data_IF_516625643624
#
_entry.id   IF_516625643624
#
_cell.length_a   1.000
_cell.length_b   1.000
_cell.length_c   1.000
_cell.angle_alpha   90.00
_cell.angle_beta   90.00
_cell.angle_gamma   90.00
#
_symmetry.space_group_name_H-M   'P 1'
#
loop_
_entity.id
_entity.type
_entity.pdbx_description
1 polymer ?
#
# COMPACT_ATOMS: atom_id res chain seq x y z
N UNK A 1 -1.05 -3.37 26.59
CA UNK A 1 -2.07 -2.59 25.87
C UNK A 1 -1.88 -1.22 25.35
N UNK A 2 -2.23 -1.06 24.82
CA UNK A 2 -1.50 0.77 23.88
C UNK A 2 -2.76 1.95 24.63
N UNK A 3 -2.12 2.91 25.35
CA UNK A 3 -2.84 3.79 26.35
C UNK A 3 -3.25 4.98 24.88
N UNK A 4 -2.56 5.21 24.05
CA UNK A 4 -2.88 6.09 23.28
C UNK A 4 -2.22 5.51 21.94
N UNK A 5 -2.89 5.00 21.20
CA UNK A 5 -2.98 4.97 20.03
C UNK A 5 -1.91 5.65 18.98
N UNK A 6 -2.53 6.98 19.12
CA UNK A 6 -2.11 8.17 18.19
C UNK A 6 -0.41 8.38 18.23
N UNK A 7 -0.04 8.47 19.78
CA UNK A 7 1.33 8.67 19.96
C UNK A 7 2.07 7.31 19.58
N UNK A 8 2.00 6.37 19.65
CA UNK A 8 2.17 4.61 19.03
C UNK A 8 2.70 5.09 17.72
N UNK A 9 1.58 5.22 16.83
CA UNK A 9 1.67 5.41 15.51
C UNK A 9 2.62 6.24 15.04
N UNK A 10 2.99 7.75 15.81
CA UNK A 10 3.54 8.87 15.61
C UNK A 10 5.15 8.24 15.42
N UNK A 11 5.06 7.59 16.91
CA UNK A 11 6.48 6.64 16.88
C UNK A 11 6.81 5.97 16.17
N UNK A 12 6.02 5.24 15.62
CA UNK A 12 6.52 4.53 14.80
C UNK A 12 6.93 4.77 13.01
N UNK A 13 5.99 5.25 12.84
CA UNK A 13 6.40 6.28 11.51
C UNK A 13 7.65 7.17 11.88
N UNK A 14 7.79 7.87 13.39
CA UNK A 14 9.21 8.72 13.03
C UNK A 14 10.58 7.69 13.01
N UNK A 15 10.36 6.15 13.52
CA UNK A 15 11.50 5.09 13.45
C UNK A 15 11.64 4.78 11.99
N UNK A 16 10.63 4.91 11.22
CA UNK A 16 10.39 4.19 10.12
C UNK A 16 11.25 5.27 9.20
N UNK A 17 10.86 6.25 9.45
CA UNK A 17 11.50 7.74 8.62
C UNK A 17 12.88 7.81 8.84
N UNK A 18 13.58 7.29 10.09
CA UNK A 18 14.58 7.33 10.54
C UNK A 18 15.02 5.98 9.97
N UNK A 19 14.71 5.36 9.67
CA UNK A 19 15.23 3.77 8.81
C UNK A 19 15.58 2.78 9.41
N UNK A 20 14.80 3.14 11.11
CA UNK A 20 15.24 1.95 11.98
C UNK A 20 14.04 1.03 11.62
N UNK A 21 14.32 0.42 10.46
CA UNK A 21 12.91 -0.79 10.21
C UNK A 21 12.65 -1.64 11.41
N UNK A 22 13.36 -2.42 12.07
CA UNK A 22 13.21 -3.26 12.54
C UNK A 22 12.39 -2.80 13.80
N UNK A 23 13.10 -1.52 14.35
CA UNK A 23 12.48 -1.33 15.25
C UNK A 23 10.74 -0.69 15.06
N UNK A 24 10.80 0.21 13.72
CA UNK A 24 9.13 0.20 13.33
C UNK A 24 8.59 -0.90 12.85
N UNK A 25 9.31 -1.90 12.75
CA UNK A 25 7.96 -2.74 12.49
C UNK A 25 7.80 -3.30 13.71
N UNK A 26 8.34 -3.44 14.58
CA UNK A 26 8.03 -3.79 16.25
C UNK A 26 6.55 -2.82 16.94
N UNK A 27 7.41 -1.55 16.62
CA UNK A 27 6.14 -0.77 16.98
C UNK A 27 4.43 -0.83 16.21
N UNK A 28 4.81 -1.00 14.86
CA UNK A 28 3.41 -1.28 14.14
C UNK A 28 3.02 -2.54 14.39
N UNK A 29 3.64 -3.84 14.82
CA UNK A 29 3.09 -4.91 15.29
C UNK A 29 2.45 -4.71 16.38
N UNK A 30 3.09 -3.93 17.88
CA UNK A 30 2.35 -3.69 18.81
C UNK A 30 1.12 -2.80 18.11
N UNK A 31 1.15 -1.83 17.88
CA UNK A 31 -0.50 -1.49 17.23
C UNK A 31 -1.73 -2.39 16.51
N UNK A 32 -1.20 -3.43 15.73
CA UNK A 32 -2.03 -4.37 15.23
C UNK A 32 -2.34 -5.36 15.79
N UNK A 33 -1.43 -5.88 17.48
CA UNK A 33 -1.94 -6.69 18.23
C UNK A 33 -3.09 -6.04 18.64
N UNK A 34 -3.17 -4.71 18.74
CA UNK A 34 -4.53 -4.05 20.10
C UNK A 34 -5.34 -3.93 19.03
N UNK A 35 -5.54 -3.73 17.42
CA UNK A 35 -6.20 -2.97 16.81
C UNK A 35 -5.56 -3.84 15.31
N UNK A 36 -6.06 -5.13 15.16
CA UNK A 36 -5.76 -5.45 13.58
C UNK A 36 -6.68 -4.99 12.55
N UNK A 37 -7.56 -4.10 12.54
CA UNK A 37 -7.76 -3.37 11.80
C UNK A 37 -7.22 -1.66 11.21
N UNK A 38 -6.86 -1.63 12.04
CA UNK A 38 -6.00 0.39 12.11
C UNK A 38 -5.75 0.46 10.95
N UNK A 39 -6.04 1.07 10.52
CA UNK A 39 -5.82 1.51 8.94
C UNK A 39 -4.50 1.64 8.23
N UNK A 40 -4.25 3.22 9.58
CA UNK A 40 -3.20 3.74 9.04
C UNK A 40 -1.52 2.70 9.27
N UNK A 41 -1.83 1.83 10.60
CA UNK A 41 -1.08 1.01 10.86
C UNK A 41 -0.90 0.17 10.01
N UNK A 42 -1.96 -0.41 9.26
CA UNK A 42 -1.67 -1.68 8.34
C UNK A 42 -1.10 -1.09 7.23
N UNK A 43 -1.68 0.39 6.43
CA UNK A 43 -0.72 0.64 5.59
C UNK A 43 0.67 1.45 5.58
N UNK A 44 1.39 1.49 6.74
CA UNK A 44 2.55 1.72 6.81
C UNK A 44 3.41 0.86 7.06
N UNK A 45 2.83 -0.41 8.03
CA UNK A 45 3.72 -1.51 8.00
C UNK A 45 3.57 -2.36 6.93
N UNK A 46 2.54 -2.28 5.72
CA UNK A 46 2.58 -2.86 4.81
C UNK A 46 3.49 -2.61 3.85
N UNK A 47 3.86 -0.90 3.78
CA UNK A 47 5.18 -0.32 3.27
C UNK A 47 6.22 -0.76 2.96
N UNK A 48 6.58 -0.84 4.73
CA UNK A 48 7.99 -0.87 5.43
C UNK A 48 8.28 -2.60 5.10
N UNK A 49 6.74 -3.62 5.04
CA UNK A 49 6.94 -4.75 4.32
C UNK A 49 7.47 -5.10 3.13
N UNK A 50 7.04 -4.14 2.25
CA UNK A 50 7.32 -4.37 0.77
C UNK A 50 9.04 -3.56 1.03
N UNK A 51 9.53 -2.96 1.55
CA UNK A 51 10.35 -2.06 1.57
C UNK A 51 11.76 -3.21 1.70
N UNK A 52 11.36 -4.14 3.00
CA UNK A 52 12.13 -5.23 3.63
C UNK A 52 12.14 -6.09 2.18
N UNK A 53 11.98 -6.20 1.27
CA UNK A 53 11.73 -7.43 0.18
C UNK A 53 10.37 -8.46 0.19
N UNK A 54 9.07 -7.69 1.13
CA UNK A 54 8.17 -8.79 1.21
C UNK A 54 6.75 -8.33 0.75
N UNK A 55 7.00 -8.62 -0.54
CA UNK A 55 5.55 -7.17 -1.53
C UNK A 55 5.05 -7.83 -1.24
N UNK A 56 4.43 -9.30 -1.58
CA UNK A 56 3.00 -10.09 -1.23
C UNK A 56 2.58 -9.89 -0.15
N UNK A 57 3.56 -10.06 0.82
CA UNK A 57 3.00 -9.46 2.48
C UNK A 57 2.54 -8.40 2.34
N UNK A 58 3.49 -7.31 1.95
CA UNK A 58 3.19 -5.48 2.17
C UNK A 58 1.50 -5.52 1.72
N UNK A 59 1.18 -6.53 0.65
CA UNK A 59 -0.07 -5.64 -0.56
C UNK A 59 -1.08 -6.77 0.40
N UNK A 60 -0.98 -7.35 1.19
CA UNK A 60 -1.95 -8.19 2.09
C UNK A 60 -2.45 -7.09 3.41
N UNK A 61 -1.41 -5.78 3.77
CA UNK A 61 -1.29 -4.98 5.07
C UNK A 61 -2.02 -3.67 4.15
N UNK A 62 -1.77 -3.53 3.15
CA UNK A 62 -2.20 -2.35 2.28
C UNK A 62 -3.81 -2.41 2.36
N UNK A 63 -4.19 -3.80 1.75
CA UNK A 63 -5.81 -4.58 1.33
C UNK A 63 -6.35 -4.25 2.40
N UNK A 64 -5.71 -4.33 3.60
CA UNK A 64 -6.70 -4.34 4.80
C UNK A 64 -6.92 -2.89 5.05
N UNK A 65 -6.12 -2.02 4.83
CA UNK A 65 -6.09 -0.74 5.15
C UNK A 65 -7.18 -0.23 3.68
N UNK A 66 -7.16 -0.42 2.64
CA UNK A 66 -8.26 0.26 2.24
C UNK A 66 -9.81 -0.44 2.34
N UNK A 67 -9.41 -1.73 3.01
CA UNK A 67 -10.87 -1.85 2.79
C UNK A 67 -11.68 -1.65 4.67
N UNK A 68 -10.57 -1.33 5.38
CA UNK A 68 -11.35 -0.58 6.56
C UNK A 68 -11.81 0.71 6.33
N UNK A 69 -10.68 1.46 5.51
CA UNK A 69 -10.82 2.84 4.53
C UNK A 69 -10.84 3.53 3.69
N UNK A 70 -11.29 2.91 2.70
CA UNK A 70 -11.53 3.31 1.12
C UNK A 70 -11.24 4.58 0.54
N UNK A 71 -11.64 5.61 1.97
CA UNK A 71 -11.66 7.14 1.36
C UNK A 71 -10.30 7.70 1.42
N UNK A 72 -9.40 7.01 1.87
CA UNK A 72 -7.56 7.27 1.69
C UNK A 72 -7.38 7.83 0.86
N UNK A 73 -7.28 8.12 -0.43
CA UNK A 73 -6.63 8.04 -1.33
C UNK A 73 -4.47 7.23 -2.01
N UNK A 74 -3.98 7.96 -0.73
CA UNK A 74 -2.77 7.58 -0.31
C UNK A 74 -2.76 5.73 -0.33
N UNK A 75 -3.63 5.01 0.58
CA UNK A 75 -3.74 3.70 0.40
C UNK A 75 -3.99 3.02 -1.06
N UNK A 76 -4.75 3.33 -1.78
CA UNK A 76 -4.84 2.83 -3.14
C UNK A 76 -3.57 3.54 -4.33
N UNK A 77 -2.82 4.26 -3.93
CA UNK A 77 -1.52 4.81 -4.50
C UNK A 77 -0.64 3.68 -4.13
N UNK A 78 -0.73 3.56 -2.71
CA UNK A 78 0.60 2.48 -2.59
C UNK A 78 -0.11 0.93 -2.70
N UNK A 79 -1.07 0.50 -2.91
CA UNK A 79 -1.34 -0.48 -3.22
C UNK A 79 -0.66 -0.99 -4.76
N UNK A 80 -1.53 0.25 -5.21
CA UNK A 80 -1.19 -0.01 -7.29
C UNK A 80 -0.02 -0.13 -7.46
N UNK A 81 0.63 1.18 -6.49
CA UNK A 81 2.46 0.93 -7.06
C UNK A 81 3.12 -0.14 -6.64
N UNK A 82 2.88 -1.07 -5.61
CA UNK A 82 3.45 -2.06 -4.84
C UNK A 82 3.17 -3.16 -5.96
N UNK A 83 1.44 -3.17 -6.77
CA UNK A 83 1.21 -4.46 -7.36
C UNK A 83 2.09 -3.84 -8.75
N UNK A 84 2.38 -2.51 -9.37
CA UNK A 84 3.49 -2.54 -10.67
C UNK A 84 4.96 -3.12 -10.49
N UNK A 85 5.32 -2.76 -8.97
CA UNK A 85 6.69 -3.20 -9.02
C UNK A 85 6.49 -4.58 -8.89
N UNK A 86 5.46 -5.10 -8.48
CA UNK A 86 5.85 -6.44 -8.53
C UNK A 86 5.66 -7.33 -9.89
N UNK A 87 5.16 -6.26 -11.01
CA UNK A 87 4.60 -6.65 -11.82
C UNK A 87 3.32 -7.55 -12.35
N UNK A 88 2.68 -7.40 -11.10
CA UNK A 88 1.00 -7.72 -11.20
C UNK A 88 0.16 -6.77 -11.87
N UNK A 89 0.22 -6.09 -13.44
CA UNK A 89 -0.45 -5.38 -13.76
C UNK A 89 -2.11 -5.37 -13.70
N UNK A 90 -2.27 -7.12 -13.98
CA UNK A 90 -3.56 -7.13 -13.58
C UNK A 90 -4.71 -6.71 -12.69
N UNK A 91 -3.62 -6.83 -11.62
CA UNK A 91 -4.52 -6.90 -10.35
C UNK A 91 -4.48 -5.33 -10.01
N UNK A 92 -3.35 -4.26 -10.42
CA UNK A 92 -2.89 -3.09 -10.32
C UNK A 92 -4.37 -2.56 -11.34
N UNK A 93 -4.63 -3.07 -11.97
CA UNK A 93 -5.54 -2.32 -13.23
C UNK A 93 -7.15 -2.73 -12.25
N UNK A 94 -7.64 -3.82 -11.93
CA UNK A 94 -8.67 -3.88 -10.95
C UNK A 94 -8.76 -2.61 -9.78
N UNK A 95 -7.67 -2.84 -8.89
CA UNK A 95 -7.42 -1.70 -7.75
C UNK A 95 -7.84 -0.16 -8.66
N UNK A 96 -7.17 -0.45 -9.12
CA UNK A 96 -7.37 1.45 -10.10
C UNK A 96 -8.95 1.58 -10.42
N UNK A 97 -9.67 0.41 -11.25
CA UNK A 97 -10.79 0.88 -11.32
C UNK A 97 -12.11 0.90 -10.09
N UNK A 98 -11.41 0.04 -9.07
CA UNK A 98 -11.91 0.35 -7.88
C UNK A 98 -11.89 1.33 -7.27
N UNK A 99 -10.78 2.35 -7.35
CA UNK A 99 -10.65 3.07 -6.44
C UNK A 99 -11.40 4.61 -7.23
N UNK A 100 -11.28 4.09 -8.70
CA UNK A 100 -11.99 4.85 -9.26
C UNK A 100 -13.43 4.76 -8.98
N UNK A 101 -14.15 4.12 -8.50
CA UNK A 101 -15.42 3.62 -7.99
C UNK A 101 -16.11 4.41 -7.03
N UNK A 102 -14.78 4.59 -5.74
CA UNK A 102 -14.91 4.90 -4.72
C UNK A 102 -14.57 6.71 -4.93
N UNK A 103 -14.35 7.66 -6.04
CA UNK A 103 -14.00 8.65 -6.43
C UNK A 103 -12.81 9.50 -6.47
N UNK A 104 -11.98 8.02 -6.50
CA UNK A 104 -10.58 8.93 -6.71
C UNK A 104 -10.28 8.54 -8.03
N UNK A 105 -9.87 9.54 -8.83
CA UNK A 105 -9.57 10.47 -9.97
C UNK A 105 -8.62 11.18 -10.32
N UNK A 106 -7.72 12.12 -9.62
CA UNK A 106 -7.11 13.38 -9.86
C UNK A 106 -5.81 12.72 -10.60
N UNK A 107 -4.89 13.66 -10.77
CA UNK A 107 -3.70 13.30 -11.88
C UNK A 107 -3.08 12.31 -11.66
N UNK A 108 -3.13 12.19 -10.33
CA UNK A 108 -1.90 10.53 -9.65
C UNK A 108 -2.68 9.22 -10.20
N UNK A 109 -3.87 9.15 -10.02
CA UNK A 109 -4.87 8.38 -10.59
C UNK A 109 -4.27 8.23 -12.29
N UNK A 110 -4.20 9.13 -12.78
CA UNK A 110 -4.31 8.97 -14.55
C UNK A 110 -2.91 8.80 -14.68
N UNK A 111 -1.97 9.55 -13.88
CA UNK A 111 -0.46 8.52 -14.45
C UNK A 111 -0.82 7.19 -14.06
N UNK A 112 -0.67 6.65 -12.97
CA UNK A 112 -1.06 5.47 -12.89
C UNK A 112 -1.97 4.48 -13.75
N UNK A 113 -3.21 5.18 -14.48
CA UNK A 113 -3.60 4.19 -15.15
C UNK A 113 -2.61 4.26 -16.74
N UNK A 114 -1.93 5.46 -16.77
CA UNK A 114 -1.13 5.67 -18.28
C UNK A 114 0.24 4.30 -17.56
N UNK A 115 0.63 4.25 -17.03
CA UNK A 115 1.44 3.28 -16.12
C UNK A 115 0.83 1.55 -16.56
N UNK A 116 0.11 1.46 -16.33
CA UNK A 116 -0.82 0.24 -16.46
C UNK A 116 -0.62 0.04 -17.72
N UNK A 117 -1.56 1.01 -18.57
CA UNK A 117 -1.67 1.18 -19.95
C UNK A 117 -0.21 0.64 -20.80
N UNK A 118 0.60 1.32 -20.52
CA UNK A 118 1.92 0.97 -21.22
C UNK A 118 2.17 -0.09 -20.68
N UNK A 119 2.54 -0.90 -19.87
CA UNK A 119 2.59 -2.01 -19.29
C UNK A 119 2.15 -3.37 -19.91
N UNK A 120 0.62 -3.11 -20.23
CA UNK A 120 0.19 -3.86 -20.72
C UNK A 120 0.20 -4.33 -22.46
N UNK A 121 0.59 -2.61 -22.79
CA UNK A 121 0.73 -2.70 -24.43
C UNK A 121 2.19 -3.44 -24.27
N UNK A 122 3.10 -3.23 -23.91
CA UNK A 122 4.46 -3.60 -23.63
C UNK A 122 4.48 -5.10 -23.85
N UNK A 123 3.92 -5.72 -22.70
CA UNK A 123 3.71 -6.88 -22.59
C UNK A 123 3.01 -7.85 -23.88
N UNK A 124 1.96 -7.33 -24.14
CA UNK A 124 1.32 -8.08 -25.48
C UNK A 124 2.66 -7.77 -26.66
N UNK A 125 2.67 -6.76 -26.43
CA UNK A 125 3.80 -6.39 -27.81
C UNK A 125 5.15 -7.54 -27.63
N UNK A 126 5.59 -7.76 -26.55
CA UNK A 126 6.65 -9.04 -26.54
C UNK A 126 6.12 -10.56 -26.61
N UNK A 127 4.83 -10.69 -26.56
CA UNK A 127 4.19 -11.82 -26.39
C UNK A 127 4.29 -12.10 -27.90
N UNK A 128 4.28 -11.08 -29.07
CA UNK A 128 4.05 -11.53 -30.29
C UNK A 128 5.30 -11.14 -31.00
N UNK A 129 5.81 -11.15 -30.64
CA UNK A 129 7.45 -11.27 -31.35
C UNK A 129 7.88 -12.92 -31.19
#
# INVERSE_FOLDING_TARGET
>A
MLDNVDAALESAIASHEAGDLLVAGEKYLEILKADPSHPDANHNFGLLTVKLGEPAMGVQFLKTAIETNPTVAQYWVSIISTLLEIKDVENARIALEKAKEVGHSDEVFEKLASNIEFLRTSSTESETV
#
